data_IF_921948215340
#
_entry.id   IF_921948215340
#
_cell.length_a   1.000
_cell.length_b   1.000
_cell.length_c   1.000
_cell.angle_alpha   90.00
_cell.angle_beta   90.00
_cell.angle_gamma   90.00
#
_symmetry.space_group_name_H-M   'P 1'
#
loop_
_entity.id
_entity.type
_entity.pdbx_description
1 polymer ?
#
# COMPACT_ATOMS: atom_id res chain seq x y z
N UNK A 1 12.81 -5.87 12.91
CA UNK A 1 11.05 -6.13 12.67
C UNK A 1 10.87 -4.61 11.95
N UNK A 2 10.87 -4.35 11.14
CA UNK A 2 10.25 -2.97 10.20
C UNK A 2 8.52 -2.53 10.38
N UNK A 3 9.30 -0.91 10.60
CA UNK A 3 8.14 -0.33 10.22
C UNK A 3 7.84 0.59 9.07
N UNK A 4 6.80 0.69 8.70
CA UNK A 4 6.16 1.04 7.16
C UNK A 4 5.36 2.36 7.64
N UNK A 5 5.45 3.17 6.46
CA UNK A 5 4.64 4.37 5.78
C UNK A 5 3.83 4.01 5.00
N UNK A 6 1.87 3.73 4.68
CA UNK A 6 1.09 3.14 3.42
C UNK A 6 0.70 4.82 3.25
N UNK A 7 0.89 4.77 1.51
CA UNK A 7 -0.26 5.43 0.26
C UNK A 7 -1.44 4.76 0.85
N UNK A 8 -2.16 5.87 0.39
CA UNK A 8 -3.92 5.42 -0.07
C UNK A 8 -4.01 4.41 -0.95
N UNK A 9 -3.34 4.75 -1.68
CA UNK A 9 -3.12 3.70 -3.20
C UNK A 9 -3.00 1.89 -3.00
N UNK A 10 -2.11 1.45 -2.05
CA UNK A 10 -1.51 0.56 -1.45
C UNK A 10 -2.91 0.25 -0.35
N UNK A 11 -3.49 0.68 0.16
CA UNK A 11 -4.15 0.89 1.42
C UNK A 11 -5.62 0.27 0.32
N UNK A 12 -5.93 0.85 -0.33
CA UNK A 12 -7.06 0.44 -1.39
C UNK A 12 -7.10 -0.79 -2.11
N UNK A 13 -5.65 -1.06 -2.57
CA UNK A 13 -5.69 -2.23 -2.79
C UNK A 13 -6.03 -3.48 -2.04
N UNK A 14 -5.15 -3.56 -1.29
CA UNK A 14 -5.65 -3.94 0.06
C UNK A 14 -7.09 -4.47 0.66
N UNK A 15 -7.30 -3.44 0.75
CA UNK A 15 -8.98 -3.15 0.96
C UNK A 15 -9.64 -4.25 0.14
N UNK A 16 -9.66 -3.50 -0.93
CA UNK A 16 -10.65 -4.44 -2.50
C UNK A 16 -10.27 -5.90 -2.17
N UNK A 17 -9.27 -6.83 -1.84
CA UNK A 17 -9.44 -7.59 -1.59
C UNK A 17 -9.06 -8.21 -0.17
N UNK A 18 -9.89 -7.55 0.64
CA UNK A 18 -10.18 -7.80 1.96
C UNK A 18 -8.50 -8.47 2.58
N UNK A 19 -7.66 -7.53 2.61
CA UNK A 19 -6.28 -8.19 3.18
C UNK A 19 -5.13 -6.73 3.54
N UNK A 20 -6.51 -6.09 4.63
CA UNK A 20 -5.40 -5.27 5.22
C UNK A 20 -4.86 -5.41 5.99
N UNK A 21 -5.12 -6.76 7.10
CA UNK A 21 -4.54 -7.11 7.94
C UNK A 21 -2.81 -7.99 8.07
N UNK A 22 -3.16 -8.12 6.81
CA UNK A 22 -1.67 -8.56 6.33
C UNK A 22 -0.59 -7.41 6.72
N UNK A 23 -0.36 -5.85 6.79
CA UNK A 23 0.15 -5.17 7.41
C UNK A 23 0.42 -5.41 8.93
N UNK A 24 -0.28 -5.79 9.78
CA UNK A 24 -0.01 -6.42 10.67
C UNK A 24 0.48 -7.39 11.00
N UNK A 25 0.68 -8.20 10.23
CA UNK A 25 1.24 -9.64 9.76
C UNK A 25 2.60 -9.60 9.84
N UNK A 26 3.05 -8.35 8.32
CA UNK A 26 4.48 -8.31 7.79
C UNK A 26 4.98 -7.26 8.70
N UNK A 27 4.76 -5.88 9.03
CA UNK A 27 5.45 -5.32 9.74
C UNK A 27 5.30 -5.11 11.10
N UNK A 28 5.94 -4.96 11.74
CA UNK A 28 6.17 -4.44 13.58
C UNK A 28 4.97 -3.31 13.52
N UNK A 29 5.12 -2.25 13.42
CA UNK A 29 4.06 -0.77 13.11
C UNK A 29 4.38 -0.75 11.49
N UNK A 30 2.34 -0.13 11.31
CA UNK A 30 2.64 0.62 9.94
C UNK A 30 1.83 2.51 10.76
N UNK A 31 2.19 3.23 9.53
CA UNK A 31 1.28 4.38 9.95
C UNK A 31 0.95 4.88 8.68
N UNK A 32 0.25 5.57 8.57
CA UNK A 32 -0.09 6.81 7.18
C UNK A 32 -0.53 8.50 7.88
N UNK A 33 -0.44 9.24 7.25
CA UNK A 33 -0.64 11.06 7.63
C UNK A 33 -1.64 10.84 7.38
N UNK A 34 -2.26 12.01 8.10
CA UNK A 34 -3.95 12.74 7.88
C UNK A 34 -4.31 12.50 6.23
N UNK A 35 -3.45 13.13 5.28
CA UNK A 35 -4.08 13.56 4.08
C UNK A 35 -4.17 12.09 3.18
N UNK A 36 -4.14 10.91 3.83
CA UNK A 36 -4.01 9.61 3.51
C UNK A 36 -5.30 9.15 4.33
N UNK A 37 -5.61 9.32 5.18
CA UNK A 37 -6.94 9.43 6.18
C UNK A 37 -7.97 10.04 5.75
N UNK A 38 -7.94 11.17 5.03
CA UNK A 38 -8.87 12.01 4.50
C UNK A 38 -8.89 11.56 3.04
N UNK A 39 -8.37 10.60 2.33
CA UNK A 39 -8.63 10.11 0.86
C UNK A 39 -9.51 8.96 1.34
N UNK A 40 -9.11 8.23 2.22
CA UNK A 40 -9.78 7.11 2.52
C UNK A 40 -11.29 7.05 3.42
N UNK A 41 -11.26 8.06 4.05
CA UNK A 41 -12.62 8.62 4.86
C UNK A 41 -13.86 9.32 4.01
N UNK A 42 -13.37 9.74 3.04
CA UNK A 42 -13.94 11.00 2.86
C UNK A 42 -15.16 10.62 1.30
N UNK A 43 -15.02 9.31 1.02
CA UNK A 43 -14.99 8.65 -0.05
C UNK A 43 -15.56 7.10 -0.10
N UNK A 44 -16.32 6.84 -0.61
CA UNK A 44 -16.91 5.36 -0.80
C UNK A 44 -15.98 4.17 -1.19
N UNK A 45 -15.16 3.69 -0.22
CA UNK A 45 -14.03 2.42 -1.26
C UNK A 45 -14.36 1.29 -0.59
N UNK A 46 -14.31 0.75 -1.82
CA UNK A 46 -14.57 -0.94 -1.95
C UNK A 46 -13.79 -1.66 -0.01
N UNK A 47 -14.02 -2.52 0.12
CA UNK A 47 -13.25 -3.03 1.51
C UNK A 47 -13.12 -2.20 2.67
N UNK A 48 -13.74 -0.95 2.74
CA UNK A 48 -13.62 0.00 3.71
C UNK A 48 -14.76 0.70 4.70
N UNK A 49 -15.07 -0.46 5.28
CA UNK A 49 -16.91 -0.27 6.02
C UNK A 49 -16.08 0.09 7.79
N UNK A 50 -17.30 0.23 8.24
CA UNK A 50 -16.88 1.53 9.33
C UNK A 50 -16.11 1.05 10.29
N UNK A 51 -15.99 -0.06 10.11
CA UNK A 51 -15.48 -1.09 11.69
C UNK A 51 -13.96 -1.54 11.35
N UNK A 52 -13.82 -1.53 9.56
CA UNK A 52 -11.81 -1.23 9.31
C UNK A 52 -11.62 0.05 9.63
N UNK A 53 -12.50 1.29 9.05
CA UNK A 53 -12.24 2.39 9.04
C UNK A 53 -11.59 3.01 10.71
N UNK A 54 -12.76 2.27 11.33
CA UNK A 54 -12.31 2.43 13.06
C UNK A 54 -10.98 1.62 13.20
N UNK A 55 -11.04 0.53 12.86
CA UNK A 55 -9.51 -0.11 12.92
C UNK A 55 -8.35 1.04 12.66
N UNK A 56 -8.27 1.59 11.43
CA UNK A 56 -7.39 2.24 10.82
C UNK A 56 -6.82 3.63 12.09
N UNK A 57 -7.94 4.11 12.22
CA UNK A 57 -7.62 5.31 12.99
C UNK A 57 -6.16 5.16 14.26
N UNK A 58 -5.84 4.22 14.74
CA UNK A 58 -5.16 4.62 16.01
C UNK A 58 -3.49 4.32 14.91
N UNK A 59 -3.48 4.30 13.44
CA UNK A 59 -1.77 4.08 12.72
C UNK A 59 -1.95 5.28 11.70
N UNK A 60 -2.91 6.71 12.06
CA UNK A 60 -3.04 7.89 11.67
C UNK A 60 -1.86 8.75 12.37
N UNK A 61 -0.80 9.19 11.82
CA UNK A 61 0.22 9.80 12.22
C UNK A 61 0.58 11.50 11.03
N UNK A 62 0.29 12.22 12.12
CA UNK A 62 0.03 13.77 11.20
C UNK A 62 1.74 13.98 11.26
N UNK A 63 1.92 15.40 10.50
CA UNK A 63 3.46 15.27 10.01
C UNK A 63 3.56 16.85 10.71
N UNK A 64 4.53 17.27 11.36
CA UNK A 64 5.49 17.86 11.37
C UNK A 64 6.07 19.29 10.74
N UNK A 65 6.53 18.98 10.01
CA UNK A 65 7.15 19.36 8.86
C UNK A 65 6.43 20.34 7.86
N UNK A 66 6.98 21.33 7.26
CA UNK A 66 5.82 22.10 6.07
C UNK A 66 6.46 20.73 4.36
N UNK A 67 5.19 20.89 4.10
CA UNK A 67 4.93 20.18 2.56
C UNK A 67 5.55 20.51 1.71
N UNK A 68 6.71 21.09 1.34
CA UNK A 68 6.88 21.37 -0.15
C UNK A 68 7.17 20.33 -1.15
N UNK A 69 7.23 19.22 -0.62
CA UNK A 69 7.05 18.17 -1.95
C UNK A 69 5.94 18.36 -2.52
N UNK A 70 4.66 18.59 -1.77
CA UNK A 70 3.65 19.08 -2.67
C UNK A 70 3.69 19.96 -4.00
N UNK A 71 4.77 20.19 -4.12
CA UNK A 71 4.98 20.93 -5.69
C UNK A 71 5.24 19.84 -7.04
N UNK A 72 5.41 18.83 -6.41
CA UNK A 72 6.32 17.60 -7.30
C UNK A 72 5.20 16.24 -7.43
N UNK A 73 4.69 16.39 -6.24
CA UNK A 73 3.86 14.90 -5.45
C UNK A 73 2.39 15.53 -5.53
N UNK A 74 1.23 13.88 -5.74
CA UNK A 74 0.15 14.62 -4.62
C UNK A 74 0.65 14.68 -3.81
N UNK A 75 -0.81 15.45 -2.94
CA UNK A 75 -0.32 15.62 -1.39
C UNK A 75 -0.33 14.39 -0.98
N UNK A 76 -1.25 13.69 -0.79
CA UNK A 76 -1.00 12.62 0.23
C UNK A 76 0.15 11.91 -0.01
N UNK A 77 0.67 11.30 -1.43
CA UNK A 77 2.05 10.92 -1.33
C UNK A 77 3.13 11.87 -0.73
N UNK A 78 3.06 13.11 -0.75
CA UNK A 78 4.35 14.17 -0.27
C UNK A 78 3.66 13.88 1.24
N UNK A 79 3.13 13.83 1.89
CA UNK A 79 2.89 13.61 2.80
C UNK A 79 3.09 12.29 3.77
N UNK A 80 2.98 11.01 2.59
CA UNK A 80 3.49 10.08 3.52
C UNK A 80 5.32 9.84 3.21
N UNK A 81 6.01 10.38 2.47
CA UNK A 81 7.32 10.66 2.04
C UNK A 81 8.06 11.47 3.25
N UNK A 82 7.16 12.86 3.53
CA UNK A 82 7.84 13.60 4.93
C UNK A 82 7.58 12.30 6.07
N UNK A 83 6.18 12.07 5.96
CA UNK A 83 6.11 10.87 7.61
C UNK A 83 6.75 9.78 7.40
N UNK A 84 7.71 9.02 6.39
CA UNK A 84 8.53 8.58 6.32
C UNK A 84 10.00 8.90 6.92
N UNK A 85 10.43 10.23 6.85
CA UNK A 85 11.38 10.79 7.66
C UNK A 85 11.50 10.74 8.75
N UNK A 86 10.26 11.74 9.15
CA UNK A 86 9.50 12.38 10.77
C UNK A 86 9.71 10.79 11.40
N UNK A 87 9.40 9.94 11.22
CA UNK A 87 9.22 8.47 12.20
C UNK A 87 10.13 7.45 11.94
N UNK A 88 11.28 7.85 10.66
CA UNK A 88 12.20 7.12 10.62
C UNK A 88 11.98 5.83 9.92
N UNK A 89 11.05 5.37 8.90
CA UNK A 89 10.25 4.57 9.05
C UNK A 89 11.00 3.33 8.31
N UNK A 90 11.19 2.02 7.66
CA UNK A 90 12.09 1.30 7.21
C UNK A 90 11.37 1.41 5.29
N UNK A 91 10.09 1.62 5.45
CA UNK A 91 9.54 0.89 3.82
C UNK A 91 8.61 2.12 3.76
N UNK A 92 8.48 2.74 2.27
CA UNK A 92 7.18 2.92 1.86
C UNK A 92 6.36 2.20 0.80
N UNK A 93 5.33 2.19 1.67
CA UNK A 93 4.32 1.14 0.69
C UNK A 93 3.15 1.91 -0.08
N UNK A 94 4.12 2.29 -1.69
CA UNK A 94 3.20 2.91 -2.44
C UNK A 94 3.37 2.59 -3.79
N UNK A 95 2.24 2.25 -4.81
CA UNK A 95 1.84 1.94 -6.13
C UNK A 95 2.34 2.85 -7.14
N UNK A 96 1.84 3.97 -6.96
CA UNK A 96 2.69 4.89 -7.84
C UNK A 96 3.64 5.37 -8.62
N UNK A 97 3.75 4.82 -9.75
CA UNK A 97 5.29 4.63 -10.25
C UNK A 97 6.03 6.23 -10.41
N UNK A 98 5.23 7.29 -10.45
CA UNK A 98 6.17 8.38 -10.74
C UNK A 98 6.36 8.49 -9.31
N UNK A 99 5.62 8.36 -8.43
CA UNK A 99 5.87 9.09 -6.72
C UNK A 99 6.84 8.06 -6.21
N UNK A 100 6.65 6.46 -6.30
CA UNK A 100 7.99 5.80 -6.31
C UNK A 100 9.26 6.25 -6.45
N UNK A 101 8.91 6.33 -7.95
CA UNK A 101 10.73 7.09 -8.39
C UNK A 101 11.13 8.37 -8.00
N UNK A 102 10.60 9.44 -7.32
CA UNK A 102 10.86 10.35 -6.79
C UNK A 102 10.99 10.01 -5.79
N UNK A 103 10.25 9.31 -4.50
CA UNK A 103 10.53 8.38 -3.48
C UNK A 103 11.85 7.69 -3.15
N UNK A 104 11.98 6.84 -4.10
CA UNK A 104 13.58 5.95 -4.33
C UNK A 104 14.91 7.02 -4.79
N UNK A 105 14.29 8.10 -5.57
CA UNK A 105 15.59 8.96 -5.82
C UNK A 105 16.12 9.97 -4.85
N UNK A 106 15.20 10.12 -3.48
CA UNK A 106 15.19 10.42 -1.96
C UNK A 106 16.17 8.96 -0.97
N UNK A 107 16.16 8.14 -1.83
CA UNK A 107 17.30 7.21 -0.92
C UNK A 107 16.08 6.18 -0.69
N UNK A 108 14.57 6.30 -0.11
CA UNK A 108 13.21 5.51 0.21
C UNK A 108 13.46 4.49 -0.65
N UNK A 109 13.17 2.95 -0.03
CA UNK A 109 12.64 1.76 0.07
C UNK A 109 11.23 1.42 -0.27
N UNK A 110 11.23 1.57 -1.38
CA UNK A 110 9.60 1.73 -1.90
C UNK A 110 8.92 -0.12 -2.01
N UNK A 111 7.79 -0.02 -2.06
CA UNK A 111 7.51 -1.37 -1.98
C UNK A 111 5.93 -1.21 -2.08
N UNK A 112 5.21 -1.93 -3.55
CA UNK A 112 4.27 -1.88 -4.00
C UNK A 112 3.36 -3.43 -3.27
N UNK A 113 2.09 -3.25 -3.34
CA UNK A 113 0.88 -3.70 -3.48
C UNK A 113 1.75 -5.24 -3.47
N UNK A 114 1.94 -5.42 -4.96
CA UNK A 114 1.75 -6.46 -5.45
C UNK A 114 3.07 -7.36 -4.54
N UNK A 115 4.18 -6.56 -4.26
CA UNK A 115 5.10 -6.86 -3.26
C UNK A 115 4.85 -7.51 -1.92
N UNK A 116 3.79 -6.86 -1.48
CA UNK A 116 3.16 -7.03 -0.22
C UNK A 116 2.72 -8.66 -0.39
N UNK A 117 2.09 -8.60 -1.53
CA UNK A 117 1.15 -10.20 -1.71
C UNK A 117 1.51 -11.14 -1.82
N UNK A 118 2.69 -10.73 -2.42
CA UNK A 118 4.04 -12.12 -3.00
C UNK A 118 5.19 -12.23 -1.73
N UNK A 119 5.24 -11.33 -0.66
CA UNK A 119 5.94 -11.68 0.71
C UNK A 119 4.95 -12.14 1.48
N UNK A 120 3.55 -12.28 1.99
CA UNK A 120 2.54 -13.08 2.41
C UNK A 120 2.31 -14.06 1.69
N UNK A 121 2.54 -14.45 0.75
CA UNK A 121 2.40 -16.15 -0.42
C UNK A 121 4.02 -16.40 0.29
N UNK A 122 4.59 -15.98 0.15
CA UNK A 122 6.06 -16.97 0.68
C UNK A 122 6.09 -16.86 2.12
N UNK A 123 5.22 -16.00 2.93
CA UNK A 123 5.33 -16.34 4.26
C UNK A 123 4.38 -17.49 4.80
N UNK A 124 3.63 -18.24 3.90
CA UNK A 124 2.13 -18.97 3.86
C UNK A 124 0.97 -18.08 4.72
N UNK A 125 0.99 -16.60 4.18
CA UNK A 125 -0.05 -16.10 4.80
C UNK A 125 -1.18 -15.77 4.37
N UNK A 126 -0.91 -15.83 2.67
CA UNK A 126 -1.83 -16.02 1.62
C UNK A 126 -1.75 -17.37 0.85
N UNK A 127 -2.44 -17.68 0.51
CA UNK A 127 -2.92 -19.42 -0.20
C UNK A 127 -2.76 -19.57 -1.41
N UNK A 128 -3.95 -18.73 -2.21
CA UNK A 128 -4.14 -18.62 -3.53
C UNK A 128 -3.52 -17.33 -4.30
N UNK A 129 -2.79 -16.93 -4.87
CA UNK A 129 -2.31 -15.51 -5.51
C UNK A 129 -3.56 -15.20 -6.82
N UNK A 130 -4.54 -16.19 -7.24
CA UNK A 130 -5.01 -16.07 -8.37
C UNK A 130 -6.59 -15.56 -7.96
N UNK A 131 -7.23 -15.45 -6.54
CA UNK A 131 -8.31 -14.79 -6.40
C UNK A 131 -8.40 -13.46 -6.09
N UNK A 132 -6.80 -13.04 -5.60
CA UNK A 132 -6.29 -11.73 -5.29
C UNK A 132 -6.28 -10.73 -6.61
N UNK A 133 -5.72 -11.37 -7.53
CA UNK A 133 -5.06 -10.55 -8.91
C UNK A 133 -6.25 -11.10 -9.86
N UNK A 134 -7.83 -11.63 -9.87
CA UNK A 134 -8.57 -11.67 -10.81
C UNK A 134 -9.43 -10.27 -10.20
N UNK A 135 -9.76 -10.01 -8.47
CA UNK A 135 -10.28 -8.89 -7.80
C UNK A 135 -9.77 -7.55 -8.29
N UNK A 136 -8.35 -7.26 -8.29
CA UNK A 136 -7.30 -6.36 -8.99
C UNK A 136 -7.62 -5.91 -10.47
N UNK A 137 -7.42 -7.19 -11.08
CA UNK A 137 -7.88 -6.77 -12.45
C UNK A 137 -9.36 -6.23 -12.84
N UNK A 138 -10.28 -7.00 -12.03
CA UNK A 138 -11.94 -6.71 -12.10
C UNK A 138 -11.74 -4.81 -11.61
N UNK A 139 -10.82 -4.82 -10.89
CA UNK A 139 -11.40 -3.49 -10.29
C UNK A 139 -10.51 -2.42 -11.05
N UNK A 140 -10.12 -2.33 -12.08
CA UNK A 140 -9.12 -1.44 -13.17
C UNK A 140 -7.99 -0.85 -12.48
N UNK A 141 -7.23 -1.65 -11.17
CA UNK A 141 -6.39 -1.60 -10.21
C UNK A 141 -5.00 -2.03 -12.28
N UNK A 142 -3.90 -1.12 -12.22
CA UNK A 142 -3.17 -1.00 -13.12
C UNK A 142 -1.94 -1.47 -13.10
N UNK A 143 -2.24 -3.61 -12.84
CA UNK A 143 -1.75 -4.36 -12.77
C UNK A 143 -2.39 -5.25 -14.56
N UNK A 144 -0.57 -4.96 -15.20
CA UNK A 144 -1.22 -5.62 -16.48
C UNK A 144 -1.53 -7.46 -16.42
N UNK A 145 -2.16 -7.85 -17.08
CA UNK A 145 -2.42 -9.74 -16.85
C UNK A 145 -1.40 -10.01 -17.63
N UNK A 146 -0.67 -9.56 -17.99
CA UNK A 146 0.94 -10.70 -18.65
C UNK A 146 1.41 -10.51 -17.50
N UNK A 147 1.66 -9.39 -16.57
CA UNK A 147 2.59 -9.48 -15.28
C UNK A 147 2.27 -10.33 -14.18
N UNK A 148 0.32 -10.51 -14.12
CA UNK A 148 0.35 -10.88 -13.15
C UNK A 148 0.15 -13.01 -13.41
N UNK A 149 0.37 -12.75 -14.85
CA UNK A 149 -0.17 -14.37 -14.87
C UNK A 149 1.61 -14.97 -15.27
N UNK A 150 2.57 -14.21 -15.29
CA UNK A 150 4.29 -14.52 -15.23
C UNK A 150 4.28 -14.57 -13.38
N UNK A 151 3.66 -14.17 -12.93
CA UNK A 151 3.57 -14.44 -11.14
C UNK A 151 3.13 -15.54 -10.68
N UNK A 152 1.99 -15.46 -11.48
CA UNK A 152 1.26 -17.42 -11.10
C UNK A 152 1.66 -18.37 -11.43
N UNK A 153 2.22 -18.05 -13.28
CA UNK A 153 3.39 -19.42 -13.00
C UNK A 153 4.26 -19.33 -12.22
N UNK A 154 5.15 -18.87 -12.03
CA UNK A 154 6.01 -18.77 -11.25
C UNK A 154 5.90 -19.18 -9.94
N UNK A 155 4.86 -19.27 -9.31
CA UNK A 155 4.25 -19.76 -7.99
C UNK A 155 3.58 -20.99 -8.48
N UNK A 156 3.41 -21.37 -8.95
CA UNK A 156 3.21 -23.04 -9.72
C UNK A 156 1.10 -22.88 -9.88
N UNK A 157 0.98 -21.58 -10.33
CA UNK A 157 -0.70 -21.47 -10.20
C UNK A 157 -0.96 -21.42 -11.41
N UNK A 158 -2.20 -21.36 -11.85
CA UNK A 158 -2.36 -21.29 -13.60
C UNK A 158 -2.82 -19.50 -13.86
N UNK A 159 -2.34 -19.52 -15.08
CA UNK A 159 -2.79 -17.92 -15.31
C UNK A 159 -4.30 -17.84 -15.58
N UNK A 160 -4.61 -16.65 -15.73
CA UNK A 160 -6.13 -15.63 -15.63
C UNK A 160 -6.33 -15.51 -16.62
#
# INVERSE_FOLDING_TARGET
>A
MAKAIVDTGVLKSLGLVNKIDLLELIFEDYFFPEAVWHELSSYDNPGFNKRILNSLKSHIFPISTKNHLSLIMDYGESEAVILFGEIKADFLLIDDFKARKIAESLGITCIGSKGIILKAKEKGLVEELSPIFKLWMESNRFFTKKLLNQILVKFEENPI
#
